data_IF_891900358257
#
_entry.id   IF_891900358257
#
_cell.length_a   1.000
_cell.length_b   1.000
_cell.length_c   1.000
_cell.angle_alpha   90.00
_cell.angle_beta   90.00
_cell.angle_gamma   90.00
#
_symmetry.space_group_name_H-M   'P 1'
#
loop_
_entity.id
_entity.type
_entity.pdbx_description
1 polymer ?
#
# COMPACT_ATOMS: atom_id res chain seq x y z
N UNK A 1 -0.21 -4.82 2.01
CA UNK A 1 -0.17 -3.85 3.06
C UNK A 1 -1.30 -3.09 2.61
N UNK A 2 -1.40 -2.21 3.35
CA UNK A 2 -2.55 -1.32 2.82
C UNK A 2 -2.16 0.20 3.00
N UNK A 3 -3.37 0.89 2.19
CA UNK A 3 -2.64 3.01 2.26
C UNK A 3 -2.64 3.42 3.61
N UNK A 4 -2.95 2.75 4.29
CA UNK A 4 -2.96 3.65 6.19
C UNK A 4 -1.91 3.36 6.52
N UNK A 5 -1.45 1.90 6.41
CA UNK A 5 -0.16 1.16 7.01
C UNK A 5 0.72 2.15 6.12
N UNK A 6 0.95 2.25 4.72
CA UNK A 6 2.20 3.01 4.38
C UNK A 6 1.88 4.44 4.54
N UNK A 7 0.89 5.09 5.17
CA UNK A 7 0.96 5.89 5.57
C UNK A 7 1.63 6.38 7.36
N UNK A 8 0.95 5.09 8.02
CA UNK A 8 2.01 5.29 9.24
C UNK A 8 3.33 4.74 9.35
N UNK A 9 3.81 4.06 8.15
CA UNK A 9 4.98 4.13 8.00
C UNK A 9 5.63 4.91 7.62
N UNK A 10 5.61 5.70 6.91
CA UNK A 10 6.04 7.23 6.73
C UNK A 10 5.89 8.50 7.58
N UNK A 11 4.93 8.00 8.07
CA UNK A 11 4.87 8.96 9.46
C UNK A 11 6.17 8.45 10.57
N UNK A 12 5.82 7.08 10.79
CA UNK A 12 7.30 6.42 11.47
C UNK A 12 8.48 6.85 11.45
N UNK A 13 9.32 6.53 9.99
CA UNK A 13 10.10 6.87 9.29
C UNK A 13 10.63 8.34 9.30
N UNK A 14 9.80 9.08 8.66
CA UNK A 14 10.25 10.80 8.09
C UNK A 14 9.56 11.45 9.51
N UNK A 15 9.08 11.68 10.61
CA UNK A 15 8.18 12.30 11.34
C UNK A 15 7.37 13.37 10.75
N UNK A 16 6.79 13.37 9.35
CA UNK A 16 6.20 14.50 8.83
C UNK A 16 4.56 14.15 9.02
N UNK A 17 4.25 14.98 9.09
CA UNK A 17 2.35 15.04 9.27
C UNK A 17 1.90 14.45 7.56
N UNK A 18 0.50 13.91 7.98
CA UNK A 18 -0.23 12.96 6.93
C UNK A 18 -0.15 13.86 5.37
N UNK A 19 -0.18 14.92 5.59
CA UNK A 19 -1.15 15.83 4.75
C UNK A 19 0.20 16.64 3.67
N UNK A 20 1.56 16.36 4.71
CA UNK A 20 2.86 16.50 4.04
C UNK A 20 3.02 15.87 2.80
N UNK A 21 2.70 14.33 3.49
CA UNK A 21 3.28 13.00 2.76
C UNK A 21 2.34 13.05 1.67
N UNK A 22 0.69 12.94 1.56
CA UNK A 22 -0.08 13.48 0.43
C UNK A 22 0.34 13.94 -0.59
N UNK A 23 1.10 15.47 -0.52
CA UNK A 23 1.55 16.38 -1.34
C UNK A 23 2.39 16.24 -2.02
N UNK A 24 3.76 15.22 -1.39
CA UNK A 24 4.58 15.67 -1.49
C UNK A 24 5.53 14.03 -2.14
N UNK A 25 5.11 12.99 -1.60
CA UNK A 25 5.08 11.98 -1.88
C UNK A 25 4.81 11.28 -3.04
N UNK A 26 5.53 11.08 -4.49
CA UNK A 26 5.22 10.44 -5.28
C UNK A 26 5.67 9.19 -5.27
N UNK A 27 5.00 8.18 -6.28
CA UNK A 27 5.28 6.59 -6.41
C UNK A 27 7.25 6.79 -6.79
N UNK A 28 8.12 7.84 -7.91
CA UNK A 28 9.59 7.74 -8.05
C UNK A 28 9.96 7.58 -6.58
N UNK A 29 9.64 8.98 -5.55
CA UNK A 29 10.60 9.08 -4.72
C UNK A 29 9.89 7.71 -3.61
N UNK A 30 8.94 7.44 -3.27
CA UNK A 30 8.62 5.86 -2.99
C UNK A 30 9.95 4.51 -3.04
N UNK A 31 9.81 4.69 -4.17
CA UNK A 31 10.78 3.71 -5.23
C UNK A 31 12.22 4.38 -4.74
N UNK A 32 12.73 5.12 -4.73
CA UNK A 32 14.09 5.57 -4.46
C UNK A 32 13.94 5.34 -2.74
N UNK A 33 13.40 5.96 -1.90
CA UNK A 33 13.38 5.34 -0.65
C UNK A 33 13.55 3.95 -0.52
N UNK A 34 12.51 3.10 -0.83
CA UNK A 34 12.43 2.04 -0.91
C UNK A 34 13.57 0.90 -0.87
N UNK A 35 14.55 1.81 -2.09
CA UNK A 35 15.61 1.30 -2.80
C UNK A 35 16.48 1.38 -1.45
N UNK A 36 16.97 2.92 -0.97
CA UNK A 36 17.48 2.64 0.10
C UNK A 36 17.37 2.17 1.40
N UNK A 37 16.36 1.55 1.67
CA UNK A 37 15.94 0.80 2.90
C UNK A 37 16.13 -0.66 2.93
N UNK A 38 16.86 -1.27 1.82
CA UNK A 38 16.64 -2.76 1.19
C UNK A 38 18.16 -2.46 2.20
N UNK A 39 19.04 -1.62 2.14
CA UNK A 39 20.15 -2.29 3.05
C UNK A 39 20.51 -1.35 4.29
N UNK A 40 19.57 -0.15 4.39
CA UNK A 40 19.25 0.47 5.87
C UNK A 40 17.93 0.54 6.25
N UNK A 41 17.32 -0.29 6.36
CA UNK A 41 15.62 -0.79 6.87
C UNK A 41 15.38 0.15 8.25
N UNK A 42 13.97 1.21 8.40
CA UNK A 42 13.97 1.24 9.32
C UNK A 42 13.57 0.65 10.69
N UNK A 43 14.50 1.59 11.70
CA UNK A 43 14.49 0.80 12.98
C UNK A 43 13.60 -0.05 13.78
N UNK A 44 12.27 0.51 13.54
CA UNK A 44 11.24 -0.11 14.06
C UNK A 44 10.85 -1.69 13.53
N UNK A 45 11.45 -1.72 12.35
CA UNK A 45 10.91 -2.69 11.55
C UNK A 45 11.81 -3.79 11.69
N UNK A 46 13.46 -3.44 12.40
CA UNK A 46 14.27 -4.72 13.40
C UNK A 46 13.92 -5.02 14.31
N UNK A 47 13.77 -3.55 15.22
CA UNK A 47 13.31 -4.38 16.60
C UNK A 47 12.47 -4.92 16.63
N UNK A 48 11.17 -4.61 15.72
CA UNK A 48 9.94 -5.92 15.36
C UNK A 48 10.73 -7.39 15.15
N UNK A 49 11.28 -7.85 14.11
CA UNK A 49 11.84 -8.40 13.98
C UNK A 49 12.97 -8.98 15.08
N UNK A 50 13.48 -8.53 15.97
CA UNK A 50 14.70 -9.13 16.75
C UNK A 50 13.46 -9.57 18.11
N UNK A 51 12.60 -9.12 18.40
CA UNK A 51 11.69 -9.22 19.00
C UNK A 51 10.09 -10.91 18.82
N UNK A 52 10.64 -10.82 17.64
CA UNK A 52 10.08 -12.00 16.93
C UNK A 52 8.31 -11.60 16.91
N UNK A 53 8.06 -10.23 16.50
CA UNK A 53 6.69 -9.67 16.29
C UNK A 53 6.49 -9.92 14.97
N UNK A 54 5.49 -10.93 14.37
CA UNK A 54 5.02 -11.38 12.90
C UNK A 54 4.19 -10.31 12.44
N UNK A 55 4.56 -9.78 11.29
CA UNK A 55 3.39 -9.02 10.62
C UNK A 55 1.54 -10.03 10.13
N UNK A 56 0.85 -9.61 10.69
CA UNK A 56 -0.12 -9.99 10.44
C UNK A 56 -0.82 -10.27 8.63
N UNK A 57 -0.95 -11.21 8.08
CA UNK A 57 -1.26 -11.55 6.86
C UNK A 57 -2.49 -11.20 6.82
N UNK A 58 -3.04 -10.24 6.09
CA UNK A 58 -4.18 -9.82 5.64
C UNK A 58 -4.84 -11.06 5.29
N UNK A 59 -6.00 -11.22 5.58
CA UNK A 59 -7.28 -12.00 5.30
C UNK A 59 -7.17 -11.85 3.64
N UNK A 60 -6.80 -12.82 2.96
CA UNK A 60 -7.37 -12.54 1.53
C UNK A 60 -8.78 -12.23 1.08
N UNK A 61 -9.65 -11.63 1.22
CA UNK A 61 -11.28 -11.70 0.31
C UNK A 61 -11.53 -12.81 -0.25
N UNK A 62 -12.01 -13.63 0.36
CA UNK A 62 -12.18 -14.71 -0.56
C UNK A 62 -14.57 -14.26 -0.81
N UNK A 63 -14.09 -13.85 -1.94
CA UNK A 63 -15.60 -14.12 -2.92
C UNK A 63 -16.32 -12.72 -2.19
N UNK A 64 -16.70 -11.50 -3.66
CA UNK A 64 -17.32 -10.68 -4.23
C UNK A 64 -17.36 -9.76 -4.83
N UNK A 65 -15.99 -9.72 -5.61
CA UNK A 65 -16.36 -8.96 -6.53
C UNK A 65 -17.11 -10.01 -8.22
N UNK A 66 -17.83 -9.11 -8.49
CA UNK A 66 -18.65 -9.10 -9.46
C UNK A 66 -17.93 -9.74 -10.93
N UNK A 67 -17.73 -10.91 -11.27
CA UNK A 67 -16.64 -11.36 -12.61
C UNK A 67 -17.58 -9.88 -13.93
N UNK A 68 -15.82 -9.56 -14.46
CA UNK A 68 -16.13 -8.33 -15.09
C UNK A 68 -17.17 -8.57 -16.36
N UNK A 69 -17.18 -9.67 -17.00
CA UNK A 69 -18.40 -10.10 -17.62
C UNK A 69 -19.77 -9.62 -17.43
N UNK A 70 -20.15 -10.20 -15.93
CA UNK A 70 -21.07 -9.34 -15.14
C UNK A 70 -21.33 -7.68 -15.40
N UNK A 71 -19.71 -6.90 -15.20
CA UNK A 71 -20.38 -5.63 -15.33
C UNK A 71 -20.58 -5.56 -16.26
N UNK A 72 -20.13 -5.79 -17.74
CA UNK A 72 -20.14 -5.36 -18.72
C UNK A 72 -21.32 -5.80 -19.32
N UNK A 73 -22.16 -6.68 -19.33
CA UNK A 73 -23.36 -6.81 -19.43
C UNK A 73 -24.71 -6.27 -18.81
N UNK A 74 -23.93 -5.29 -17.74
CA UNK A 74 -24.77 -4.05 -17.49
C UNK A 74 -24.70 -2.53 -17.95
N UNK A 75 -24.03 -2.91 -19.07
CA UNK A 75 -23.94 -1.21 -20.19
C UNK A 75 -24.01 -1.47 -21.45
N UNK A 76 -25.42 -1.14 -21.64
CA UNK A 76 -25.98 -1.42 -23.15
C UNK A 76 -25.58 -1.03 -24.26
N UNK A 77 -24.72 -0.30 -23.88
CA UNK A 77 -23.88 0.76 -25.51
C UNK A 77 -22.86 0.41 -26.00
N UNK A 78 -22.17 -0.89 -25.84
CA UNK A 78 -21.04 -0.88 -26.23
C UNK A 78 -20.90 -1.80 -27.91
N UNK A 79 -22.31 -1.39 -28.60
CA UNK A 79 -22.86 -2.18 -29.61
C UNK A 79 -23.27 -1.35 -30.86
N UNK A 80 -23.04 0.06 -31.09
CA UNK A 80 -22.88 0.98 -31.67
C UNK A 80 -21.90 2.04 -32.24
N UNK A 81 -20.76 0.98 -32.38
CA UNK A 81 -19.61 2.24 -33.63
C UNK A 81 -19.15 0.70 -34.45
#
# INVERSE_FOLDING_TARGET
>A
MNWGELYAHLIACTGLPPDTITQQFDLPRLEAMNAYWRNRPPLHLMVAAYLGIKPETPATPTDGQPDLATMLAQFPQAGAL
#
